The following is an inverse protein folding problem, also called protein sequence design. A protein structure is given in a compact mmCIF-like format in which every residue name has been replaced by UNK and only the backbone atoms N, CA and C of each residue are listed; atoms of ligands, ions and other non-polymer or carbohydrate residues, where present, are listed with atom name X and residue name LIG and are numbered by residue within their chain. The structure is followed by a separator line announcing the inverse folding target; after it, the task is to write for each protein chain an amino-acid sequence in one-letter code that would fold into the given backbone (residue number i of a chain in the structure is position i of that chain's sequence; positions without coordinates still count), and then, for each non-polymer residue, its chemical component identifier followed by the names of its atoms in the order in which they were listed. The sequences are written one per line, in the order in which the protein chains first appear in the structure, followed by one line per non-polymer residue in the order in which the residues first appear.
data_IF_049271988588
#
_entry.id   IF_049271988588
#
_cell.length_a   1.000
_cell.length_b   1.000
_cell.length_c   1.000
_cell.angle_alpha   90.00
_cell.angle_beta   90.00
_cell.angle_gamma   90.00
#
_symmetry.space_group_name_H-M   'P 1'
#
loop_
_entity.id
_entity.type
_entity.pdbx_description
1 polymer ?
#
# COMPACT_ATOMS: atom_id res chain seq x y z
N UNK A 1 1.29 -14.18 -18.45
CA UNK A 1 1.54 -13.21 -19.33
C UNK A 1 1.71 -11.98 -19.10
N UNK A 2 0.70 -11.50 -19.52
CA UNK A 2 0.03 -10.23 -19.06
C UNK A 2 1.34 -9.46 -18.09
N UNK A 3 1.30 -9.92 -17.53
CA UNK A 3 2.11 -9.21 -15.87
C UNK A 3 3.17 -9.25 -15.98
N UNK A 4 3.82 -10.59 -16.68
CA UNK A 4 5.33 -10.42 -16.64
C UNK A 4 5.73 -9.60 -18.06
N UNK A 5 5.08 -9.72 -18.83
CA UNK A 5 5.34 -8.72 -19.99
C UNK A 5 5.64 -7.15 -19.51
N UNK A 6 4.42 -6.87 -18.98
CA UNK A 6 4.23 -5.23 -18.51
C UNK A 6 5.57 -4.94 -17.74
N UNK A 7 5.86 -6.19 -16.72
CA UNK A 7 7.03 -5.78 -15.60
C UNK A 7 8.27 -5.98 -16.50
N UNK A 8 8.48 -6.33 -18.08
CA UNK A 8 9.77 -6.61 -18.54
C UNK A 8 9.69 -5.05 -18.79
N UNK A 9 8.48 -4.39 -19.40
CA UNK A 9 8.50 -3.08 -20.22
C UNK A 9 9.01 -2.12 -19.19
N UNK A 10 8.37 -2.24 -18.06
CA UNK A 10 8.88 -1.32 -17.04
C UNK A 10 10.35 -1.45 -16.80
N UNK A 11 11.05 -2.49 -16.78
CA UNK A 11 11.98 -3.10 -16.51
C UNK A 11 13.33 -2.37 -17.49
N UNK A 12 12.94 -2.52 -18.75
CA UNK A 12 13.83 -2.21 -19.91
C UNK A 12 13.68 -0.52 -19.72
N UNK A 13 12.57 0.58 -19.63
CA UNK A 13 11.99 1.91 -19.71
C UNK A 13 12.88 2.22 -18.23
N UNK A 14 12.70 1.71 -17.55
CA UNK A 14 14.13 2.13 -15.98
C UNK A 14 15.00 2.06 -16.44
N UNK A 15 15.65 1.04 -17.01
CA UNK A 15 16.83 0.86 -17.15
C UNK A 15 17.06 1.47 -18.35
N UNK A 16 16.64 2.48 -19.40
CA UNK A 16 17.07 3.20 -19.94
C UNK A 16 17.19 4.67 -19.60
N UNK A 17 16.08 4.35 -19.09
CA UNK A 17 15.89 6.38 -17.74
C UNK A 17 17.43 5.99 -16.94
N UNK A 18 17.91 5.20 -16.49
CA UNK A 18 18.39 5.27 -15.19
C UNK A 18 20.04 5.46 -15.91
N UNK A 19 20.21 4.96 -16.93
CA UNK A 19 20.98 4.88 -18.00
C UNK A 19 21.53 6.04 -18.75
N UNK A 20 20.59 7.06 -19.23
CA UNK A 20 20.36 8.20 -19.48
C UNK A 20 20.46 9.58 -18.78
N UNK A 21 19.68 9.37 -17.57
CA UNK A 21 19.34 10.48 -16.72
C UNK A 21 19.91 10.41 -16.01
N UNK A 22 20.83 9.26 -15.15
CA UNK A 22 21.98 9.56 -13.96
C UNK A 22 23.38 9.23 -14.24
N UNK A 23 24.07 9.66 -13.45
CA UNK A 23 25.31 9.31 -13.55
C UNK A 23 26.00 7.79 -12.99
N UNK A 24 24.74 7.14 -12.61
CA UNK A 24 25.39 6.05 -12.01
C UNK A 24 25.99 4.96 -12.47
N UNK A 25 27.54 4.86 -12.56
CA UNK A 25 27.93 3.42 -12.98
C UNK A 25 27.26 2.67 -12.91
N UNK A 26 27.14 1.36 -13.68
CA UNK A 26 26.78 -0.54 -13.09
C UNK A 26 27.94 -1.11 -13.38
N UNK A 27 28.91 -0.80 -13.36
CA UNK A 27 30.04 -0.98 -12.81
C UNK A 27 30.36 -1.58 -11.40
N UNK A 28 30.20 -3.48 -11.33
CA UNK A 28 30.64 -3.87 -10.33
C UNK A 28 31.67 -4.03 -9.40
N UNK A 29 31.87 -2.96 -8.54
CA UNK A 29 33.27 -2.80 -7.93
C UNK A 29 33.27 -3.52 -6.65
N UNK A 30 34.27 -4.24 -6.39
CA UNK A 30 35.15 -4.66 -5.25
C UNK A 30 36.15 -3.64 -4.51
N UNK A 31 35.94 -3.92 -3.14
CA UNK A 31 35.47 -4.57 -1.80
C UNK A 31 34.01 -3.95 -1.95
N UNK A 32 32.47 -4.55 -1.54
CA UNK A 32 30.91 -4.54 -1.25
C UNK A 32 31.26 -3.20 -0.04
N UNK A 33 30.42 -2.45 -0.50
CA UNK A 33 30.04 -1.37 0.19
C UNK A 33 29.87 -1.67 1.59
N UNK A 34 30.17 -0.89 2.81
CA UNK A 34 29.86 -1.19 4.16
C UNK A 34 28.21 -1.18 4.69
N UNK A 35 27.37 -0.42 3.89
CA UNK A 35 26.01 -0.73 4.10
C UNK A 35 25.33 -1.13 3.61
N UNK A 36 25.61 -2.39 2.59
CA UNK A 36 25.24 -3.49 2.39
C UNK A 36 24.55 -4.37 3.28
N UNK A 37 25.03 -4.86 4.45
CA UNK A 37 24.54 -5.59 5.91
C UNK A 37 23.56 -4.92 6.09
N UNK A 38 23.20 -3.57 6.21
CA UNK A 38 22.27 -2.54 6.60
C UNK A 38 21.22 -2.86 5.67
N UNK A 39 21.24 -3.06 4.44
CA UNK A 39 20.11 -3.16 3.26
C UNK A 39 19.33 -4.45 3.01
N UNK A 40 20.39 -5.55 3.23
CA UNK A 40 19.98 -6.57 3.50
C UNK A 40 19.62 -6.75 5.13
N UNK A 41 19.87 -6.48 5.93
CA UNK A 41 18.57 -6.47 6.90
C UNK A 41 17.34 -5.90 6.80
N UNK A 42 17.29 -4.38 5.98
CA UNK A 42 15.97 -3.80 6.02
C UNK A 42 15.24 -4.47 4.97
N UNK A 43 15.74 -5.32 4.06
CA UNK A 43 14.89 -6.33 2.84
C UNK A 43 14.19 -6.87 3.91
N UNK A 44 15.27 -7.86 4.34
CA UNK A 44 14.67 -9.36 5.54
C UNK A 44 13.58 -8.30 6.68
N UNK A 45 13.27 -7.57 6.86
CA UNK A 45 12.68 -6.99 7.99
C UNK A 45 11.53 -6.52 6.99
N UNK A 46 11.13 -6.31 5.31
CA UNK A 46 9.89 -5.96 5.04
C UNK A 46 9.64 -7.05 4.54
N UNK A 47 10.50 -8.21 4.01
CA UNK A 47 10.01 -9.49 3.96
C UNK A 47 8.90 -10.45 5.10
N UNK A 48 10.03 -10.30 6.44
CA UNK A 48 9.07 -10.62 7.43
C UNK A 48 7.75 -10.20 7.37
N UNK A 49 7.74 -8.40 7.25
CA UNK A 49 6.24 -7.89 7.42
C UNK A 49 5.39 -8.22 6.06
N UNK A 50 5.74 -8.50 5.43
CA UNK A 50 5.03 -8.67 3.94
C UNK A 50 4.53 -10.26 4.03
N UNK A 51 5.25 -11.37 4.57
CA UNK A 51 5.17 -12.31 5.13
C UNK A 51 3.43 -12.22 6.60
N UNK A 52 3.66 -11.99 7.41
CA UNK A 52 3.06 -11.24 8.50
C UNK A 52 1.38 -11.19 7.74
N UNK A 53 1.44 -10.13 6.44
CA UNK A 53 0.23 -9.35 6.05
C UNK A 53 -0.38 -10.02 5.44
N UNK A 54 0.30 -10.95 4.54
CA UNK A 54 -0.21 -12.13 4.09
C UNK A 54 -1.09 -13.02 4.44
N UNK A 55 -0.54 -13.45 5.27
CA UNK A 55 -0.57 -14.67 6.46
C UNK A 55 -2.23 -14.06 7.33
N UNK A 56 -1.73 -12.49 7.42
CA UNK A 56 -3.37 -12.10 7.86
C UNK A 56 -4.31 -12.20 6.93
N UNK A 57 -4.05 -11.84 5.43
CA UNK A 57 -5.01 -11.67 4.24
C UNK A 57 -5.82 -13.35 4.18
N UNK A 58 -5.09 -14.10 4.00
CA UNK A 58 -5.21 -15.65 4.37
C UNK A 58 -6.13 -16.27 5.23
N UNK A 59 -5.69 -15.62 6.36
CA UNK A 59 -6.65 -15.99 7.49
C UNK A 59 -7.84 -16.04 7.44
N UNK A 60 -8.22 -13.94 7.25
CA UNK A 60 -9.39 -13.51 6.15
C UNK A 60 -9.98 -14.14 5.80
N UNK A 61 -9.25 -14.66 4.69
CA UNK A 61 -9.92 -15.31 3.55
C UNK A 61 -11.04 -16.72 3.83
N UNK A 62 -9.59 -17.79 4.50
CA UNK A 62 -10.18 -18.77 5.47
C UNK A 62 -11.42 -18.70 6.43
N UNK A 63 -11.64 -17.47 6.98
CA UNK A 63 -12.78 -17.17 8.02
C UNK A 63 -13.85 -16.80 7.12
N UNK A 64 -13.80 -16.30 6.12
CA UNK A 64 -15.00 -15.63 5.02
C UNK A 64 -15.27 -16.86 4.57
N UNK A 65 -14.62 -17.93 4.26
CA UNK A 65 -14.99 -19.33 4.09
C UNK A 65 -15.93 -20.24 4.49
N UNK A 66 -15.41 -20.01 5.70
CA UNK A 66 -15.76 -20.66 7.54
C UNK A 66 -17.43 -20.55 7.83
N UNK A 67 -17.28 -19.02 6.96
CA UNK A 67 -19.13 -18.63 7.14
C UNK A 67 -19.90 -18.63 6.01
N UNK A 68 -19.72 -19.53 5.24
CA UNK A 68 -20.70 -19.83 3.85
C UNK A 68 -19.93 -19.15 2.23
N UNK A 69 -20.50 -19.32 1.50
CA UNK A 69 -20.09 -19.03 0.06
C UNK A 69 -20.18 -17.93 -0.22
N UNK A 70 -21.62 -17.47 0.14
CA UNK A 70 -22.48 -15.74 0.42
C UNK A 70 -21.06 -14.53 0.90
N UNK A 71 -20.66 -15.24 2.06
CA UNK A 71 -20.33 -14.06 3.03
C UNK A 71 -18.50 -14.41 1.87
N UNK A 72 -18.32 -15.78 1.58
CA UNK A 72 -16.46 -15.35 0.87
C UNK A 72 -17.12 -14.44 -0.37
N UNK A 73 -17.91 -14.94 -0.89
CA UNK A 73 -18.27 -13.72 -2.24
C UNK A 73 -18.41 -12.08 -1.75
N UNK A 74 -19.37 -12.33 -1.03
CA UNK A 74 -19.60 -10.41 -0.63
C UNK A 74 -17.89 -9.93 -0.03
N UNK A 75 -17.35 -10.97 0.72
CA UNK A 75 -15.67 -10.82 0.84
C UNK A 75 -14.99 -10.38 -0.26
N UNK A 76 -14.69 -10.92 -1.43
CA UNK A 76 -13.92 -10.86 -2.36
C UNK A 76 -14.24 -9.42 -2.97
N UNK A 77 -15.79 -8.92 -3.27
CA UNK A 77 -15.93 -7.84 -4.23
C UNK A 77 -15.62 -6.85 -2.65
N UNK A 78 -15.47 -6.76 -1.69
CA UNK A 78 -15.51 -5.77 -1.11
C UNK A 78 -13.97 -5.85 -0.82
N UNK A 79 -12.54 -6.82 -0.38
CA UNK A 79 -11.47 -6.63 -1.02
C UNK A 79 -10.71 -5.65 -2.09
N UNK A 80 -11.90 -6.54 -3.12
CA UNK A 80 -11.36 -5.34 -4.61
C UNK A 80 -11.83 -4.17 -4.57
N UNK A 81 -12.89 -3.85 -3.97
CA UNK A 81 -13.08 -2.14 -3.58
C UNK A 81 -12.24 -1.46 -2.87
N UNK A 82 -11.96 -2.15 -1.39
CA UNK A 82 -11.17 -1.83 -0.69
C UNK A 82 -9.77 -1.58 -1.37
N UNK A 83 -8.91 -2.32 -2.11
CA UNK A 83 -7.63 -2.22 -2.74
C UNK A 83 -8.00 -0.97 -3.92
N UNK A 84 -8.87 -1.20 -4.56
CA UNK A 84 -9.16 -0.03 -5.30
C UNK A 84 -8.69 1.29 -4.70
N UNK A 85 -9.36 1.70 -3.88
CA UNK A 85 -9.41 2.78 -3.03
C UNK A 85 -7.98 3.07 -2.31
N UNK A 86 -7.18 1.89 -2.05
CA UNK A 86 -6.05 1.92 -1.56
C UNK A 86 -4.92 2.09 -2.70
N UNK A 87 -4.75 1.48 -4.10
CA UNK A 87 -4.30 2.39 -4.99
C UNK A 87 -4.21 4.20 -5.13
N UNK A 88 -5.01 4.51 -4.52
CA UNK A 88 -5.29 5.92 -4.91
C UNK A 88 -4.36 6.82 -3.80
N UNK A 89 -4.63 6.12 -2.43
CA UNK A 89 -3.73 6.54 -1.07
C UNK A 89 -2.29 6.31 -1.48
N UNK A 90 -1.78 5.06 -2.23
CA UNK A 90 -0.97 4.39 -2.17
C UNK A 90 0.02 5.35 -3.26
N UNK A 91 -0.12 6.28 -3.92
CA UNK A 91 0.51 7.47 -4.72
C UNK A 91 0.62 8.36 -4.03
N UNK A 92 0.32 8.88 -2.93
CA UNK A 92 0.97 9.67 -1.48
C UNK A 92 2.09 8.89 -0.97
N UNK A 93 1.64 7.94 -0.49
CA UNK A 93 2.68 6.98 0.74
C UNK A 93 4.00 6.45 -0.30
N UNK A 94 3.86 6.60 -1.77
CA UNK A 94 4.80 6.53 -2.55
C UNK A 94 5.83 7.87 -2.75
N UNK A 95 5.20 8.54 -2.89
CA UNK A 95 5.90 10.47 -2.80
C UNK A 95 6.52 10.68 -1.53
N UNK A 96 5.43 10.17 -0.27
CA UNK A 96 5.97 9.91 0.97
C UNK A 96 7.50 9.15 1.21
N UNK A 97 7.70 7.55 0.59
CA UNK A 97 8.61 7.41 0.46
C UNK A 97 9.93 7.83 0.12
N UNK A 98 9.92 8.54 -1.00
CA UNK A 98 11.09 8.77 -1.83
C UNK A 98 11.35 9.90 -1.24
N UNK A 99 10.72 11.15 -0.98
CA UNK A 99 10.91 12.07 -0.38
C UNK A 99 11.56 12.34 0.84
N UNK A 100 10.93 11.40 1.76
CA UNK A 100 11.30 11.65 3.17
C UNK A 100 12.31 10.65 2.90
N UNK A 101 12.85 9.98 2.53
CA UNK A 101 14.62 9.32 2.51
C UNK A 101 15.48 10.46 2.24
N UNK A 102 15.00 11.09 0.71
CA UNK A 102 15.82 12.21 0.58
C UNK A 102 15.95 13.37 1.57
N UNK A 103 15.18 14.12 2.20
CA UNK A 103 14.91 15.22 3.06
C UNK A 103 15.99 14.40 4.01
N UNK A 104 15.57 13.38 4.64
CA UNK A 104 16.24 12.53 6.21
C UNK A 104 17.57 13.02 5.78
N UNK A 105 18.32 12.69 4.75
CA UNK A 105 19.74 12.15 3.79
C UNK A 105 20.13 13.70 4.01
N UNK A 106 19.41 14.56 3.72
CA UNK A 106 19.74 16.33 3.49
C UNK A 106 20.08 16.90 5.15
N UNK A 107 19.44 15.95 6.06
CA UNK A 107 19.36 16.88 7.01
C UNK A 107 18.40 17.99 7.31
N UNK A 108 17.33 18.01 6.34
CA UNK A 108 16.52 19.01 6.00
C UNK A 108 14.96 18.89 7.04
N UNK A 109 14.78 18.49 8.06
CA UNK A 109 13.83 17.96 9.39
C UNK A 109 12.86 18.80 9.33
N UNK A 110 12.74 20.45 9.57
CA UNK A 110 11.70 21.21 9.21
C UNK A 110 10.54 20.83 7.71
N UNK A 111 11.58 21.10 6.48
CA UNK A 111 10.82 20.34 5.31
C UNK A 111 10.20 18.78 5.46
N UNK A 112 10.60 17.99 6.28
CA UNK A 112 10.56 16.93 6.46
C UNK A 112 9.58 16.11 7.02
N UNK A 113 9.18 17.45 8.13
CA UNK A 113 8.30 17.24 9.44
C UNK A 113 6.71 18.13 8.29
N UNK A 114 7.20 19.40 7.57
CA UNK A 114 6.17 20.26 6.73
C UNK A 114 5.56 19.00 5.65
N UNK A 115 6.13 18.32 4.94
CA UNK A 115 6.06 17.66 4.24
C UNK A 115 4.97 15.61 4.73
N UNK A 116 5.39 15.08 5.80
CA UNK A 116 4.71 14.56 6.70
C UNK A 116 3.04 15.38 6.84
N UNK A 117 2.94 17.01 7.39
CA UNK A 117 1.70 17.33 7.64
C UNK A 117 1.12 17.56 6.33
N UNK A 118 1.71 17.60 5.52
CA UNK A 118 0.44 17.76 3.90
C UNK A 118 -0.12 16.79 3.35
N UNK A 119 0.99 15.48 3.68
CA UNK A 119 0.54 14.43 3.01
C UNK A 119 -0.60 13.60 3.70
N UNK A 120 -0.60 13.59 5.32
CA UNK A 120 -1.73 13.03 5.59
C UNK A 120 -2.26 14.23 5.54
N UNK A 121 -2.45 15.28 5.64
CA UNK A 121 -3.95 16.19 4.74
C UNK A 121 -4.51 15.27 3.82
N UNK A 122 -3.26 15.76 2.55
CA UNK A 122 -4.29 15.28 1.34
C UNK A 122 -4.19 13.83 1.24
N UNK A 123 -3.72 12.60 2.06
CA UNK A 123 -3.98 11.49 1.84
C UNK A 123 -5.48 11.42 2.97
N UNK A 124 -5.83 11.76 3.93
CA UNK A 124 -6.62 11.91 4.61
C UNK A 124 -8.26 12.46 3.76
N UNK A 125 -7.93 13.65 3.04
CA UNK A 125 -8.66 13.94 2.13
C UNK A 125 -9.18 13.16 0.90
N UNK A 126 -8.39 12.66 0.43
CA UNK A 126 -8.34 11.49 -0.80
C UNK A 126 -9.51 10.41 -0.16
N UNK A 127 -9.26 9.60 1.38
CA UNK A 127 -9.97 8.79 2.22
C UNK A 127 -11.51 9.19 2.17
N UNK A 128 -11.21 10.56 2.61
CA UNK A 128 -12.98 10.97 3.18
C UNK A 128 -13.59 11.29 1.47
N UNK A 129 -12.90 12.06 1.26
CA UNK A 129 -13.37 11.70 -0.64
C UNK A 129 -14.18 10.44 -1.23
N UNK A 130 -13.25 9.50 -1.28
CA UNK A 130 -13.78 8.19 -2.10
C UNK A 130 -14.79 7.42 -0.81
N UNK A 131 -14.56 7.68 0.22
CA UNK A 131 -15.70 6.93 1.29
C UNK A 131 -16.96 7.75 0.87
N UNK A 132 -16.94 9.28 1.29
CA UNK A 132 -18.02 9.75 0.53
C UNK A 132 -18.76 9.38 -0.73
N UNK A 133 -18.08 9.06 -1.70
CA UNK A 133 -18.53 8.82 -2.78
C UNK A 133 -19.09 7.44 -3.00
N UNK A 134 -18.31 6.35 -2.05
CA UNK A 134 -18.89 5.04 -1.92
C UNK A 134 -20.46 5.36 -1.08
N UNK A 135 -19.94 6.11 -0.06
CA UNK A 135 -21.81 6.08 0.71
C UNK A 135 -22.49 7.04 -0.52
N UNK A 136 -22.50 7.63 -1.36
CA UNK A 136 -23.58 8.33 -2.05
C UNK A 136 -23.71 7.38 -3.28
N UNK A 137 -23.32 6.33 -3.49
CA UNK A 137 -22.92 5.93 -4.81
C UNK A 137 -23.29 3.81 -4.12
N UNK A 138 -24.02 3.92 -2.86
CA UNK A 138 -23.88 2.77 -1.89
C UNK A 138 -24.62 1.68 -2.59
N UNK A 139 -25.82 1.96 -2.97
CA UNK A 139 -26.74 0.60 -3.54
C UNK A 139 -26.14 0.34 -4.59
N UNK A 140 -25.83 1.27 -5.88
CA UNK A 140 -25.85 1.24 -6.95
C UNK A 140 -24.23 0.58 -7.49
N UNK A 141 -23.43 0.74 -5.69
CA UNK A 141 -22.31 -0.33 -5.97
C UNK A 141 -22.22 -1.79 -6.00
N UNK A 142 -23.71 -1.91 -4.72
CA UNK A 142 -24.26 -3.68 -4.64
C UNK A 142 -24.29 -3.79 -5.31
N UNK A 143 -25.42 -3.26 -6.43
CA UNK A 143 -26.27 -4.16 -7.40
C UNK A 143 -25.43 -4.31 -8.69
N UNK A 144 -24.41 -2.99 -8.74
CA UNK A 144 -23.63 -3.45 -10.27
C UNK A 144 -23.16 -4.90 -9.94
N UNK A 145 -21.97 -4.80 -8.98
CA UNK A 145 -21.60 -6.21 -8.68
C UNK A 145 -21.54 -7.11 -8.33
N UNK A 146 -22.71 -6.84 -7.30
CA UNK A 146 -23.31 -8.23 -7.12
C UNK A 146 -25.32 -8.24 -7.83
N UNK A 147 -25.17 -9.63 -8.13
CA UNK A 147 -26.75 -9.99 -8.86
C UNK A 147 -27.40 -10.93 -8.03
N UNK A 148 -26.85 -11.85 -7.09
CA UNK A 148 -26.92 -12.34 -6.06
C UNK A 148 -27.60 -11.74 -4.85
N UNK A 149 -29.19 -12.06 -4.45
CA UNK A 149 -29.81 -10.82 -3.36
C UNK A 149 -29.38 -11.62 -1.68
N UNK A 150 -28.64 -12.85 -1.99
CA UNK A 150 -27.78 -13.25 -0.71
C UNK A 150 -26.66 -12.85 -0.56
N UNK A 151 -25.99 -13.01 -1.23
CA UNK A 151 -24.66 -12.31 -1.45
C UNK A 151 -24.83 -10.41 -1.14
N UNK A 152 -25.58 -9.89 -1.84
CA UNK A 152 -25.65 -8.59 -1.76
C UNK A 152 -26.42 -8.22 -0.78
N UNK A 153 -26.88 -8.84 -0.10
CA UNK A 153 -27.60 -8.49 1.92
C UNK A 153 -25.81 -8.52 2.69
N UNK A 154 -24.90 -9.73 2.25
CA UNK A 154 -23.75 -9.92 3.30
C UNK A 154 -22.83 -9.08 2.96
N UNK A 155 -23.26 -7.73 1.92
CA UNK A 155 -22.06 -6.89 1.46
C UNK A 155 -22.54 -6.18 2.23
N UNK A 156 -23.37 -5.80 2.24
CA UNK A 156 -24.45 -4.89 2.73
C UNK A 156 -23.96 -4.35 4.34
N UNK A 157 -23.69 -5.81 4.83
CA UNK A 157 -23.53 -6.02 6.02
C UNK A 157 -22.14 -5.67 6.79
N UNK A 158 -21.12 -5.69 5.39
CA UNK A 158 -19.95 -5.17 6.12
C UNK A 158 -19.57 -3.90 5.37
N UNK A 159 -19.81 -3.35 4.08
CA UNK A 159 -19.18 -2.45 3.25
C UNK A 159 -19.27 -1.32 3.74
N UNK A 160 -20.17 -0.97 4.88
CA UNK A 160 -20.17 0.75 5.23
C UNK A 160 -18.66 0.37 6.33
N UNK A 161 -18.08 -0.95 6.92
CA UNK A 161 -16.90 -0.76 7.72
C UNK A 161 -15.89 -0.58 6.50
N UNK A 162 -15.80 -0.87 5.37
CA UNK A 162 -14.61 -1.02 4.06
C UNK A 162 -14.67 0.88 3.75
N UNK A 163 -15.93 1.56 3.57
CA UNK A 163 -15.74 2.68 3.61
C UNK A 163 -15.20 3.85 4.70
N UNK A 164 -15.36 3.71 6.24
CA UNK A 164 -15.03 4.13 6.78
C UNK A 164 -13.29 4.43 7.25
N UNK A 165 -13.03 2.46 6.99
CA UNK A 165 -11.46 2.36 7.12
C UNK A 165 -10.50 3.30 6.11
N UNK A 166 -11.24 4.09 4.84
CA UNK A 166 -10.67 4.38 4.13
C UNK A 166 -9.81 5.67 4.70
N UNK A 167 -10.31 6.64 5.02
CA UNK A 167 -9.47 7.29 5.78
C UNK A 167 -8.68 7.09 7.01
N UNK A 168 -8.62 6.00 7.57
CA UNK A 168 -7.49 5.47 8.80
C UNK A 168 -7.00 4.85 7.83
N UNK A 169 -6.85 3.89 6.55
CA UNK A 169 -6.01 3.68 5.99
C UNK A 169 -4.82 4.30 5.77
N UNK A 170 -5.39 5.43 5.03
CA UNK A 170 -4.46 6.83 4.15
C UNK A 170 -3.85 7.42 5.10
N UNK A 171 -4.09 7.44 6.49
CA UNK A 171 -2.82 7.47 7.56
C UNK A 171 -1.50 6.39 7.55
N UNK A 172 -2.10 5.49 7.89
CA UNK A 172 -1.27 4.21 8.18
C UNK A 172 -0.38 4.21 6.64
N UNK A 173 -1.07 3.87 5.50
CA UNK A 173 -0.20 3.30 4.27
C UNK A 173 0.65 5.21 4.17
N UNK A 174 0.82 6.31 4.32
CA UNK A 174 1.48 7.32 4.56
C UNK A 174 2.16 7.27 5.31
N UNK A 175 2.43 7.30 6.78
CA UNK A 175 3.56 6.24 7.65
C UNK A 175 4.11 5.31 7.45
N UNK A 176 3.51 4.32 6.91
CA UNK A 176 4.31 3.41 6.50
C UNK A 176 5.45 3.42 5.12
N UNK A 177 4.83 4.52 4.20
CA UNK A 177 5.97 5.03 3.25
C UNK A 177 6.91 5.46 3.17
N UNK A 178 6.52 6.81 4.15
CA UNK A 178 7.70 7.56 4.88
C UNK A 178 8.51 7.15 5.48
N UNK A 179 8.03 6.04 6.62
CA UNK A 179 9.08 5.22 7.48
C UNK A 179 9.93 4.20 6.49
N UNK A 180 9.33 3.92 5.39
CA UNK A 180 10.27 3.12 4.79
C UNK A 180 11.54 3.65 3.68
N UNK A 181 10.74 4.89 3.55
CA UNK A 181 12.34 5.61 2.96
C UNK A 181 12.86 6.08 4.07
N UNK A 182 12.63 6.79 5.32
CA UNK A 182 13.91 6.73 6.13
C UNK A 182 14.69 5.43 6.76
N UNK A 183 14.33 4.58 6.13
CA UNK A 183 14.76 3.57 6.59
C UNK A 183 14.44 3.06 7.75
N UNK A 184 13.54 3.04 8.62
CA UNK A 184 12.65 2.74 9.82
C UNK A 184 12.10 1.52 9.94
N UNK A 185 12.60 0.63 8.87
CA UNK A 185 11.85 -0.72 8.58
C UNK A 185 11.62 -2.08 9.73
N UNK A 186 12.50 -1.80 10.51
CA UNK A 186 12.48 -2.43 11.74
C UNK A 186 11.25 -2.55 12.87
N UNK A 187 10.99 -1.03 12.70
CA UNK A 187 10.31 -0.64 13.16
C UNK A 187 8.99 -0.70 12.83
N UNK A 188 8.49 -0.78 11.35
CA UNK A 188 7.51 -1.03 10.82
C UNK A 188 6.90 -2.55 10.79
N UNK A 189 7.76 -3.36 10.93
CA UNK A 189 8.18 -4.76 11.61
C UNK A 189 7.66 -5.26 12.34
N UNK A 190 8.01 -4.52 13.33
CA UNK A 190 7.35 -4.58 14.96
C UNK A 190 6.17 -4.42 15.29
N UNK A 191 6.29 -3.01 14.72
CA UNK A 191 4.57 -2.93 14.99
C UNK A 191 3.30 -3.60 14.06
N UNK A 192 3.94 -4.50 13.31
CA UNK A 192 2.85 -4.89 12.63
C UNK A 192 3.05 -6.59 12.84
N UNK A 193 3.73 -7.05 13.91
CA UNK A 193 3.79 -8.43 14.42
C UNK A 193 3.12 -8.33 16.27
N UNK A 194 3.19 -7.09 16.09
CA UNK A 194 2.45 -6.77 17.68
C UNK A 194 1.16 -7.19 17.53
#
# INVERSE_FOLDING_TARGET
YASVISQLVMAVVAGYLLLKKTTISLKFVLPFNKEIPRLIKMVFDLFLRTIALNAALIFAVYKATSYGTNTLAAYGIGIQLWLFGAFFIDGYSSAGNILSGRLLGAKEYDTLLSLGRKLIIYGLSSGVFLAGIGFLFYDFIGEVFIKDAAVLQRFYDVFWIILIMQPLCAITFIFDGMFKGMGFTAFLRNLLLL
#
